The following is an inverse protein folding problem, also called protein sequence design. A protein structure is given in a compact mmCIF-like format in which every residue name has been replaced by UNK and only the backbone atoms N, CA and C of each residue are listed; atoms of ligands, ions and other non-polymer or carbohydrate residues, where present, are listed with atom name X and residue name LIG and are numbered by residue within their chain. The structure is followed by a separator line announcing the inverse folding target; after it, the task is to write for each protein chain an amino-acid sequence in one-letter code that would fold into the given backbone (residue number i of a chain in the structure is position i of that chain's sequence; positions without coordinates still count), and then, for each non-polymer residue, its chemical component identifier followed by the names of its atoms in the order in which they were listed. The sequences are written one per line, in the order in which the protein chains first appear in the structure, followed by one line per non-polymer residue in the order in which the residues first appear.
data_IF_357688434334
#
_entry.id   IF_357688434334
#
_cell.length_a   1.000
_cell.length_b   1.000
_cell.length_c   1.000
_cell.angle_alpha   90.00
_cell.angle_beta   90.00
_cell.angle_gamma   90.00
#
_symmetry.space_group_name_H-M   'P 1'
#
loop_
_entity.id
_entity.type
_entity.pdbx_description
1 polymer ?
#
# COMPACT_ATOMS: atom_id res chain seq x y z
N UNK A 1 -11.25 12.36 6.37
CA UNK A 1 -10.79 11.30 5.26
C UNK A 1 -10.47 10.31 6.79
N UNK A 2 -10.83 8.78 6.39
CA UNK A 2 -10.75 7.64 6.98
C UNK A 2 -9.92 7.02 6.72
N UNK A 3 -8.73 6.54 7.24
CA UNK A 3 -7.85 5.91 7.30
C UNK A 3 -7.49 4.85 8.02
N UNK A 4 -8.01 4.72 8.92
CA UNK A 4 -8.00 3.31 9.94
C UNK A 4 -9.40 3.18 10.62
N UNK A 5 -9.84 1.59 10.59
CA UNK A 5 -11.01 1.36 11.49
C UNK A 5 -10.36 0.05 12.17
N UNK A 6 -11.12 -0.15 12.96
CA UNK A 6 -10.77 -1.18 14.62
C UNK A 6 -11.92 -1.17 14.90
N UNK A 7 -12.64 -1.95 15.05
CA UNK A 7 -14.11 -2.83 15.34
C UNK A 7 -14.48 -3.90 15.54
N UNK A 8 -15.92 -3.83 16.02
CA UNK A 8 -16.32 -5.38 16.44
C UNK A 8 -16.92 -5.74 14.92
N UNK A 9 -16.63 -7.07 14.15
CA UNK A 9 -17.38 -7.28 13.29
C UNK A 9 -18.37 -7.84 12.92
N UNK A 10 -20.17 -6.46 12.33
CA UNK A 10 -21.05 -7.41 12.81
C UNK A 10 -22.04 -8.10 11.66
N UNK A 11 -21.18 -7.73 10.29
CA UNK A 11 -22.02 -8.55 9.32
C UNK A 11 -20.73 -8.67 8.21
N UNK A 12 -20.50 -9.83 7.49
CA UNK A 12 -19.31 -10.36 6.92
C UNK A 12 -20.31 -11.10 5.84
N UNK A 13 -20.04 -10.21 4.45
CA UNK A 13 -20.59 -11.12 3.61
C UNK A 13 -19.83 -10.39 2.06
N UNK A 14 -19.50 -11.85 0.98
CA UNK A 14 -18.39 -11.39 0.06
C UNK A 14 -18.52 -10.20 -0.33
N UNK A 15 -17.38 -9.16 -0.18
CA UNK A 15 -17.05 -8.54 -0.92
C UNK A 15 -17.57 -6.61 0.14
N UNK A 16 -17.90 -7.22 1.19
CA UNK A 16 -18.52 -6.33 1.96
C UNK A 16 -18.68 -7.08 3.53
N UNK A 17 -17.87 -5.90 4.42
CA UNK A 17 -17.94 -5.99 5.70
C UNK A 17 -18.93 -4.98 6.56
N UNK A 18 -19.44 -5.16 7.53
CA UNK A 18 -20.16 -3.76 8.19
C UNK A 18 -19.20 -3.89 9.85
N UNK A 19 -18.51 -2.82 10.47
CA UNK A 19 -18.00 -2.54 11.67
C UNK A 19 -18.80 -2.26 12.04
N UNK A 20 -18.51 -2.70 13.89
CA UNK A 20 -19.07 -1.50 14.75
C UNK A 20 -18.30 -0.74 15.74
N UNK A 21 -17.75 0.36 15.37
CA UNK A 21 -16.79 1.10 15.91
C UNK A 21 -17.73 2.62 17.18
N UNK A 22 -17.91 1.95 17.98
CA UNK A 22 -17.67 2.53 19.30
C UNK A 22 -19.64 2.91 19.21
N UNK A 23 -20.23 1.88 18.27
CA UNK A 23 -21.84 2.51 18.94
C UNK A 23 -22.26 2.76 16.98
N UNK A 24 -21.07 3.22 16.21
CA UNK A 24 -21.37 3.36 14.47
C UNK A 24 -21.18 2.46 13.70
N UNK A 25 -21.98 2.04 12.71
CA UNK A 25 -21.91 1.13 11.78
C UNK A 25 -20.81 1.49 10.56
N UNK A 26 -19.81 1.19 10.58
CA UNK A 26 -19.29 1.37 9.39
C UNK A 26 -19.38 0.38 8.15
N UNK A 27 -20.19 0.50 6.85
CA UNK A 27 -20.10 -0.45 6.25
C UNK A 27 -18.38 -0.38 4.85
N UNK A 28 -17.88 -1.07 4.68
CA UNK A 28 -16.43 -1.44 4.16
C UNK A 28 -16.61 -2.28 2.61
N UNK A 29 -15.78 -1.86 1.61
CA UNK A 29 -16.17 -3.08 1.08
C UNK A 29 -14.39 -3.37 0.97
N UNK A 30 -14.35 -4.86 0.95
CA UNK A 30 -13.09 -5.67 1.13
C UNK A 30 -12.84 -6.04 -0.47
N UNK A 31 -11.40 -6.70 -0.73
CA UNK A 31 -11.66 -7.61 -1.82
C UNK A 31 -12.20 -9.24 -1.44
N UNK A 32 -12.03 -10.20 -1.97
CA UNK A 32 -12.32 -11.22 -1.49
C UNK A 32 -11.35 -11.73 -0.97
N UNK A 33 -10.72 -11.64 -1.39
CA UNK A 33 -8.94 -12.36 -0.57
C UNK A 33 -9.35 -12.22 1.37
N UNK A 34 -9.12 -10.93 1.28
CA UNK A 34 -9.93 -10.24 2.68
C UNK A 34 -10.89 -10.94 3.39
N UNK A 35 -12.00 -11.32 2.52
CA UNK A 35 -13.02 -11.75 3.09
C UNK A 35 -12.97 -13.26 3.36
N UNK A 36 -11.80 -13.65 2.99
CA UNK A 36 -11.75 -15.07 3.31
C UNK A 36 -10.64 -15.55 4.43
N UNK A 37 -9.76 -14.35 4.73
CA UNK A 37 -9.33 -14.42 5.87
C UNK A 37 -9.37 -13.70 7.30
N UNK A 38 -10.58 -13.15 7.00
CA UNK A 38 -11.44 -12.76 8.46
C UNK A 38 -11.91 -14.23 8.89
N UNK A 39 -12.06 -13.85 10.02
CA UNK A 39 -12.79 -14.52 10.67
C UNK A 39 -14.69 -14.34 11.01
N UNK A 40 -15.09 -14.66 11.96
CA UNK A 40 -16.73 -14.83 12.05
C UNK A 40 -17.17 -13.58 12.64
N UNK A 41 -17.87 -13.70 12.43
CA UNK A 41 -19.38 -12.29 13.09
C UNK A 41 -18.81 -12.27 15.09
N UNK A 42 -18.59 -11.44 15.47
CA UNK A 42 -18.84 -11.04 17.00
C UNK A 42 -16.73 -10.88 16.91
N UNK A 43 -15.96 -10.96 15.89
CA UNK A 43 -14.34 -10.44 16.07
C UNK A 43 -14.12 -9.35 16.02
N UNK A 44 -12.85 -8.85 16.75
CA UNK A 44 -12.14 -7.58 16.28
C UNK A 44 -11.36 -7.73 14.90
N UNK A 45 -11.55 -7.39 14.30
CA UNK A 45 -10.89 -6.78 13.17
C UNK A 45 -10.44 -5.39 12.78
N UNK A 46 -9.14 -5.38 12.49
CA UNK A 46 -8.29 -3.74 11.69
C UNK A 46 -8.28 -3.52 10.47
N UNK A 47 -8.81 -2.45 9.93
CA UNK A 47 -8.42 -2.55 8.39
C UNK A 47 -7.79 -0.69 8.56
N UNK A 48 -6.92 -1.24 7.74
CA UNK A 48 -6.47 0.39 6.66
C UNK A 48 -7.47 0.50 5.10
N UNK A 49 -8.40 2.21 5.60
CA UNK A 49 -8.89 2.67 4.58
C UNK A 49 -8.76 3.21 3.76
N UNK A 50 -9.41 3.79 2.65
CA UNK A 50 -9.23 4.26 1.71
C UNK A 50 -10.66 4.89 1.22
N UNK A 51 -10.49 6.01 2.03
CA UNK A 51 -12.12 6.89 1.46
C UNK A 51 -11.96 7.58 0.41
N UNK A 52 -12.96 6.87 -0.08
CA UNK A 52 -13.60 7.51 -1.65
C UNK A 52 -14.61 8.45 -1.45
N UNK A 53 -14.55 9.93 -2.20
CA UNK A 53 -15.18 10.61 -1.62
C UNK A 53 -16.03 11.28 -3.26
N UNK A 54 -16.94 10.97 -3.71
CA UNK A 54 -17.61 11.59 -4.54
C UNK A 54 -18.99 12.88 -4.46
N UNK A 55 -19.18 13.87 -5.52
CA UNK A 55 -20.38 14.19 -4.53
C UNK A 55 -21.68 14.11 -4.47
N UNK A 56 -22.13 12.57 -4.69
CA UNK A 56 -22.97 12.25 -4.17
C UNK A 56 -22.95 10.89 -3.25
N UNK A 57 -21.25 10.73 -2.72
CA UNK A 57 -21.41 8.83 -2.13
C UNK A 57 -19.91 9.20 -1.36
N UNK A 58 -19.72 8.70 0.05
CA UNK A 58 -18.97 8.47 0.17
C UNK A 58 -18.85 6.64 0.59
N UNK A 59 -17.66 5.87 0.15
CA UNK A 59 -17.54 4.81 -0.17
C UNK A 59 -16.27 4.25 0.98
N UNK A 60 -16.33 3.84 1.67
CA UNK A 60 -14.87 3.24 1.81
C UNK A 60 -14.42 1.75 1.60
N UNK A 61 -13.08 1.55 1.55
CA UNK A 61 -12.34 0.63 1.19
C UNK A 61 -11.36 -0.12 2.22
N UNK A 62 -11.81 -1.62 2.09
CA UNK A 62 -10.68 -1.47 3.38
C UNK A 62 -10.11 -2.22 2.76
N UNK A 63 -8.82 -2.82 4.14
CA UNK A 63 -7.74 -3.60 3.62
C UNK A 63 -6.98 -4.29 4.20
N UNK A 64 -6.77 -4.96 4.95
CA UNK A 64 -5.49 -5.92 6.18
C UNK A 64 -4.03 -5.72 6.05
N UNK A 65 -3.54 -5.54 4.55
CA UNK A 65 -2.28 -4.93 4.42
C UNK A 65 -1.94 -3.98 3.94
N UNK A 66 -0.79 -3.31 3.90
CA UNK A 66 -0.45 -1.81 3.45
C UNK A 66 -0.25 -1.86 1.84
N UNK A 67 0.10 -3.50 1.63
CA UNK A 67 0.20 -4.07 0.10
C UNK A 67 -1.31 -4.03 -0.94
N UNK A 68 -2.01 -4.49 -0.06
CA UNK A 68 -3.29 -4.37 -0.81
C UNK A 68 -3.63 -3.13 -0.72
N UNK A 69 -3.95 -2.14 0.26
CA UNK A 69 -3.73 -1.04 0.33
C UNK A 69 -3.41 0.00 -0.79
N UNK A 70 -1.90 0.25 -1.21
CA UNK A 70 -1.25 0.52 -2.27
C UNK A 70 -1.25 0.20 -3.70
N UNK A 71 -1.76 -1.17 -3.60
CA UNK A 71 -1.93 -1.57 -4.62
C UNK A 71 -3.33 -0.91 -5.43
N UNK A 72 -4.32 -0.91 -4.46
CA UNK A 72 -6.18 -0.46 -4.85
C UNK A 72 -5.12 1.24 -5.08
N UNK A 73 -4.80 1.43 -4.53
CA UNK A 73 -4.60 3.04 -4.70
C UNK A 73 -3.49 3.47 -6.14
N UNK A 74 -3.03 2.59 -6.82
CA UNK A 74 -2.36 2.82 -7.50
C UNK A 74 -2.97 2.18 -9.19
N UNK A 75 -4.12 1.01 -8.70
CA UNK A 75 -4.78 0.51 -9.25
C UNK A 75 -5.64 1.37 -10.25
N UNK A 76 -6.48 2.28 -9.11
CA UNK A 76 -7.45 3.17 -9.34
C UNK A 76 -7.29 4.89 -9.90
N UNK A 77 -5.62 4.56 -10.13
CA UNK A 77 -4.72 5.99 -10.62
C UNK A 77 -4.31 5.81 -11.84
N UNK A 78 -5.07 4.08 -13.01
CA UNK A 78 -5.07 4.20 -13.40
C UNK A 78 -6.18 4.43 -14.82
N UNK A 79 -5.97 5.04 -16.04
CA UNK A 79 -7.14 5.74 -16.77
C UNK A 79 -8.35 4.41 -17.24
N UNK A 80 -9.49 4.81 -16.92
CA UNK A 80 -10.84 3.55 -16.89
C UNK A 80 -10.75 2.47 -15.56
N UNK A 81 -9.88 2.65 -14.65
CA UNK A 81 -9.83 1.53 -13.66
C UNK A 81 -10.30 2.16 -12.53
N UNK A 82 -11.65 2.01 -12.43
CA UNK A 82 -12.34 2.61 -10.93
C UNK A 82 -12.27 1.31 -9.98
N UNK A 83 -12.96 2.15 -8.69
CA UNK A 83 -12.69 1.47 -7.02
C UNK A 83 -13.07 0.12 -7.10
N UNK A 84 -14.74 -0.10 -8.11
CA UNK A 84 -14.69 -1.69 -8.24
C UNK A 84 -14.12 -2.32 -8.83
N UNK A 85 -13.48 -1.58 -9.98
CA UNK A 85 -12.50 -2.90 -10.98
C UNK A 85 -11.21 -2.99 -10.06
N UNK A 86 -10.87 -1.80 -9.32
CA UNK A 86 -9.72 -2.33 -8.30
C UNK A 86 -9.47 -3.65 -7.89
N UNK A 87 -10.54 -3.42 -6.67
CA UNK A 87 -11.24 -4.76 -5.69
C UNK A 87 -11.00 -6.02 -6.27
N UNK A 88 -11.75 -5.74 -7.70
CA UNK A 88 -12.09 -7.22 -8.41
C UNK A 88 -10.62 -7.87 -8.76
N UNK A 89 -9.78 -6.81 -8.94
CA UNK A 89 -8.40 -7.08 -9.75
C UNK A 89 -7.38 -7.64 -8.52
N UNK A 90 -7.39 -7.20 -7.06
CA UNK A 90 -7.19 -7.21 -5.62
C UNK A 90 -7.52 -8.81 -5.25
N UNK A 91 -9.18 -9.51 -5.93
CA UNK A 91 -9.90 -10.42 -5.66
C UNK A 91 -9.20 -11.71 -6.35
N UNK A 92 -9.09 -11.13 -7.81
CA UNK A 92 -8.54 -12.13 -8.02
C UNK A 92 -7.01 -12.76 -8.57
N UNK A 93 -6.32 -11.70 -7.93
CA UNK A 93 -4.49 -12.42 -8.07
C UNK A 93 -4.28 -11.41 -6.17
N UNK A 94 -3.72 -12.51 -6.25
CA UNK A 94 -2.84 -11.89 -4.62
C UNK A 94 -1.36 -10.98 -4.69
N UNK A 95 -1.04 -10.19 -3.91
CA UNK A 95 -0.86 -9.31 -4.11
C UNK A 95 0.86 -9.11 -4.95
N UNK A 96 1.27 -10.43 -4.62
CA UNK A 96 2.99 -10.72 -5.45
C UNK A 96 2.47 -11.35 -6.80
N UNK A 97 1.25 -11.91 -7.06
CA UNK A 97 1.27 -12.44 -8.55
C UNK A 97 0.88 -11.33 -9.50
N UNK A 98 -0.08 -10.02 -8.70
CA UNK A 98 -0.42 -8.85 -9.30
C UNK A 98 0.88 -7.63 -9.57
N UNK A 99 1.73 -8.14 -8.72
CA UNK A 99 2.94 -7.27 -9.17
C UNK A 99 3.69 -7.90 -10.20
N UNK A 100 4.10 -9.49 -9.96
CA UNK A 100 4.85 -10.19 -11.22
C UNK A 100 4.38 -10.00 -12.73
N UNK A 101 2.49 -9.82 -12.57
CA UNK A 101 2.01 -9.77 -14.00
C UNK A 101 2.26 -8.55 -14.39
N UNK A 102 2.19 -7.56 -13.85
CA UNK A 102 2.87 -6.36 -13.86
C UNK A 102 4.30 -6.23 -14.99
N UNK A 103 4.95 -6.65 -13.95
CA UNK A 103 6.30 -6.34 -14.13
C UNK A 103 6.62 -7.52 -15.59
N UNK A 104 6.52 -8.50 -15.92
CA UNK A 104 6.45 -9.65 -17.07
C UNK A 104 5.50 -8.85 -17.74
N UNK A 105 4.82 -8.13 -17.75
CA UNK A 105 3.70 -7.70 -19.09
C UNK A 105 2.76 -9.03 -19.44
N UNK A 106 2.35 -9.76 -18.33
CA UNK A 106 1.55 -10.68 -18.41
C UNK A 106 -0.26 -10.51 -18.58
N UNK A 107 0.08 -9.73 -20.06
CA UNK A 107 -1.41 -9.48 -20.52
C UNK A 107 -2.60 -10.76 -20.21
N UNK A 108 -2.14 -11.92 -20.34
CA UNK A 108 -3.56 -12.83 -20.16
C UNK A 108 -3.49 -13.25 -18.80
N UNK A 109 -2.68 -13.46 -17.63
CA UNK A 109 -2.95 -13.41 -16.49
C UNK A 109 -3.80 -12.23 -16.35
N UNK A 110 -3.34 -10.87 -16.37
CA UNK A 110 -4.53 -9.78 -15.88
C UNK A 110 -5.94 -9.73 -16.47
N UNK A 111 -6.01 -10.49 -17.76
CA UNK A 111 -7.03 -10.56 -18.78
C UNK A 111 -8.19 -11.32 -18.13
N UNK A 112 -7.52 -12.35 -17.45
CA UNK A 112 -8.00 -13.48 -16.72
C UNK A 112 -9.41 -13.17 -16.02
N UNK A 113 -9.00 -11.81 -15.20
CA UNK A 113 -9.36 -11.51 -14.00
C UNK A 113 -11.04 -10.67 -14.79
N UNK A 114 -11.92 -10.87 -14.10
CA UNK A 114 -13.65 -10.69 -14.41
C UNK A 114 -13.68 -8.72 -13.95
N UNK A 115 -13.91 -8.81 -15.20
CA UNK A 115 -14.08 -7.28 -15.62
C UNK A 115 -12.84 -6.22 -16.29
N UNK A 116 -11.94 -7.27 -16.38
CA UNK A 116 -10.00 -6.46 -17.21
C UNK A 116 -10.39 -7.12 -18.14
N UNK A 117 -10.65 -6.38 -19.26
CA UNK A 117 -10.17 -6.53 -21.30
C UNK A 117 -9.09 -6.01 -21.42
N UNK A 118 -8.43 -6.54 -22.45
CA UNK A 118 -7.42 -6.39 -23.14
C UNK A 118 -6.68 -5.25 -23.07
N UNK A 119 -7.71 -4.11 -23.09
CA UNK A 119 -7.14 -2.72 -23.18
C UNK A 119 -7.04 -2.32 -22.10
N UNK A 120 -7.55 -2.72 -21.05
CA UNK A 120 -7.43 -2.58 -19.64
C UNK A 120 -5.95 -3.24 -19.29
N UNK A 121 -5.72 -4.13 -19.17
CA UNK A 121 -4.53 -5.34 -18.96
C UNK A 121 -3.24 -4.52 -19.54
N UNK A 122 -3.68 -3.99 -20.57
CA UNK A 122 -2.70 -3.52 -21.68
C UNK A 122 -2.12 -1.65 -20.97
N UNK A 123 -3.06 -1.28 -20.80
CA UNK A 123 -3.11 -0.13 -19.71
C UNK A 123 -2.39 -0.15 -18.36
N UNK A 124 -2.52 -1.13 -17.50
CA UNK A 124 -1.87 -1.54 -16.49
C UNK A 124 -0.90 -1.71 -16.37
N UNK A 125 -0.05 -2.81 -17.50
CA UNK A 125 1.15 -2.44 -17.82
C UNK A 125 1.60 -1.42 -17.78
N UNK A 126 1.25 -0.64 -18.76
CA UNK A 126 2.09 0.79 -19.66
C UNK A 126 2.04 1.37 -18.26
N UNK A 127 1.43 1.74 -17.35
CA UNK A 127 0.91 3.01 -16.02
C UNK A 127 1.99 2.44 -15.19
N UNK A 128 1.77 0.96 -14.72
CA UNK A 128 2.27 0.49 -13.33
C UNK A 128 3.78 0.25 -13.45
N UNK A 129 4.32 -0.22 -14.46
CA UNK A 129 5.32 -1.59 -14.66
C UNK A 129 6.07 -0.20 -14.55
N UNK A 130 6.39 0.82 -14.66
CA UNK A 130 7.62 1.49 -14.17
C UNK A 130 7.83 1.55 -12.30
N UNK A 131 6.14 1.56 -11.92
CA UNK A 131 5.98 2.05 -10.60
C UNK A 131 5.81 0.96 -9.48
N UNK A 132 6.49 -0.51 -9.91
CA UNK A 132 6.42 -1.85 -9.42
C UNK A 132 7.63 -2.33 -8.86
N UNK A 133 9.23 -1.46 -9.51
CA UNK A 133 10.11 -1.85 -8.59
C UNK A 133 9.80 -1.48 -6.97
N UNK A 134 9.64 -0.40 -6.84
CA UNK A 134 9.35 0.35 -5.24
C UNK A 134 8.07 -0.41 -5.10
N UNK A 135 7.34 -2.06 -4.81
CA UNK A 135 5.97 -2.24 -4.68
C UNK A 135 7.07 -3.23 -4.49
N UNK A 136 7.74 -3.98 -5.29
CA UNK A 136 8.76 -5.12 -4.94
C UNK A 136 9.72 -5.29 -3.99
N UNK A 137 10.54 -3.89 -3.44
CA UNK A 137 10.94 -3.83 -2.32
C UNK A 137 10.13 -4.08 -0.89
N UNK A 138 8.99 -3.56 -1.24
CA UNK A 138 8.39 -3.89 -0.32
C UNK A 138 7.61 -5.13 0.27
N UNK A 139 7.09 -5.82 -0.42
CA UNK A 139 6.63 -7.13 -0.37
C UNK A 139 7.98 -8.36 -0.54
N UNK A 140 8.67 -7.97 -0.61
CA UNK A 140 10.02 -9.12 -0.37
C UNK A 140 10.64 -8.17 1.09
N UNK A 141 9.95 -7.60 1.93
CA UNK A 141 10.37 -6.94 2.88
C UNK A 141 9.69 -8.08 4.11
N UNK A 142 7.88 -7.80 3.89
CA UNK A 142 7.58 -8.44 4.30
C UNK A 142 6.96 -10.15 4.29
N UNK A 143 7.75 -10.86 3.31
CA UNK A 143 7.88 -12.35 3.26
C UNK A 143 8.97 -12.76 3.97
N UNK A 144 9.78 -11.68 4.13
CA UNK A 144 10.85 -12.17 4.86
C UNK A 144 10.89 -11.57 6.55
N UNK A 145 9.79 -12.34 7.09
CA UNK A 145 9.68 -12.19 8.40
C UNK A 145 10.89 -12.72 9.11
N UNK A 146 11.22 -11.99 10.07
CA UNK A 146 12.78 -12.15 11.03
C UNK A 146 14.00 -12.78 10.12
N UNK A 147 15.08 -11.58 9.49
CA UNK A 147 16.31 -11.59 10.17
C UNK A 147 16.92 -10.15 10.34
N UNK A 148 17.54 -9.90 11.31
CA UNK A 148 18.53 -8.91 11.67
C UNK A 148 19.35 -7.98 11.03
N UNK A 149 18.65 -7.45 9.61
CA UNK A 149 19.25 -6.63 8.98
C UNK A 149 18.59 -5.70 8.27
N UNK A 150 17.45 -6.00 9.16
CA UNK A 150 16.38 -4.60 8.65
C UNK A 150 16.31 -2.94 9.48
N UNK A 151 16.91 -3.07 10.51
CA UNK A 151 16.82 -1.86 11.14
C UNK A 151 17.51 -0.81 10.41
N UNK A 152 18.49 -0.95 9.32
CA UNK A 152 19.59 0.19 9.08
C UNK A 152 18.81 0.60 7.65
N UNK A 153 18.23 -0.51 6.63
CA UNK A 153 17.43 0.27 5.66
C UNK A 153 16.28 1.01 5.93
N UNK A 154 15.47 0.55 7.17
CA UNK A 154 14.24 0.92 7.48
C UNK A 154 14.80 2.63 7.96
N UNK A 155 15.45 2.72 8.96
CA UNK A 155 16.00 3.83 9.42
C UNK A 155 16.91 4.70 8.22
N UNK A 156 17.04 4.23 6.71
CA UNK A 156 17.76 5.21 5.67
C UNK A 156 16.00 5.69 5.01
N UNK A 157 15.29 4.68 4.89
CA UNK A 157 13.84 5.04 4.17
C UNK A 157 13.14 6.14 4.76
N UNK A 158 12.95 5.79 6.10
CA UNK A 158 12.47 6.79 7.24
C UNK A 158 12.89 8.48 7.10
N UNK A 159 14.40 8.49 7.08
CA UNK A 159 15.40 9.60 6.90
C UNK A 159 15.05 10.18 5.69
N UNK A 160 14.69 9.54 4.62
CA UNK A 160 14.86 9.76 2.87
C UNK A 160 13.42 10.56 2.86
N UNK A 161 12.47 10.11 3.50
CA UNK A 161 10.71 10.35 3.56
C UNK A 161 10.88 11.67 4.33
N UNK A 162 11.17 11.63 5.50
CA UNK A 162 11.20 12.73 6.07
C UNK A 162 12.43 14.37 5.31
N UNK A 163 13.45 14.07 5.08
CA UNK A 163 13.88 14.90 4.60
C UNK A 163 13.36 15.47 2.89
N UNK A 164 12.48 14.36 2.51
CA UNK A 164 11.87 14.62 1.54
C UNK A 164 10.18 15.41 1.36
N UNK A 165 9.87 15.34 2.58
CA UNK A 165 8.14 16.21 3.29
C UNK A 165 8.81 17.22 4.00
N UNK A 166 10.13 17.51 4.28
CA UNK A 166 10.74 18.70 4.70
C UNK A 166 11.05 19.50 3.38
N UNK A 167 10.67 19.10 1.83
CA UNK A 167 11.17 19.93 0.69
C UNK A 167 12.38 19.94 0.15
N UNK A 168 13.53 18.97 0.81
CA UNK A 168 14.76 18.51 -0.45
C UNK A 168 14.51 17.54 -1.38
N UNK A 169 15.20 17.68 -2.25
CA UNK A 169 14.98 16.82 -3.78
C UNK A 169 15.76 15.74 -3.19
N UNK A 170 14.81 14.54 -3.83
CA UNK A 170 15.64 13.39 -3.67
C UNK A 170 16.79 12.98 -3.83
N UNK A 171 17.50 13.29 -4.88
CA UNK A 171 18.76 12.89 -4.95
C UNK A 171 19.50 13.53 -3.93
N UNK A 172 19.49 14.93 -3.36
CA UNK A 172 20.24 15.27 -2.73
C UNK A 172 19.48 15.11 -0.91
N UNK A 173 18.62 14.19 -0.80
CA UNK A 173 18.26 14.08 0.70
C UNK A 173 18.79 12.36 0.77
N UNK A 174 19.16 11.73 -0.39
CA UNK A 174 19.86 10.24 -0.77
C UNK A 174 21.49 10.39 -0.35
N UNK A 175 22.13 11.28 -1.14
CA UNK A 175 23.46 11.56 -0.34
C UNK A 175 23.42 11.70 1.05
N UNK A 176 22.96 12.97 1.36
CA UNK A 176 23.02 13.33 2.91
C UNK A 176 22.75 12.31 3.94
N UNK A 177 21.99 11.73 3.75
CA UNK A 177 21.74 10.46 4.31
C UNK A 177 22.25 9.18 4.15
N UNK A 178 22.69 8.81 3.31
CA UNK A 178 24.12 7.74 2.83
C UNK A 178 25.37 8.69 3.37
N UNK A 179 25.74 9.88 3.60
CA UNK A 179 26.98 10.16 4.55
C UNK A 179 26.59 10.27 5.68
N UNK A 180 25.25 10.60 6.31
CA UNK A 180 24.63 10.66 7.78
C UNK A 180 25.04 9.29 8.39
N UNK A 181 25.07 7.99 7.80
CA UNK A 181 24.75 6.90 8.18
C UNK A 181 26.36 6.07 8.37
N UNK A 182 26.83 6.74 7.35
CA UNK A 182 28.35 6.04 7.34
C UNK A 182 29.35 6.41 8.29
N UNK A 183 28.86 7.67 8.98
CA UNK A 183 29.78 8.14 9.97
C UNK A 183 29.65 7.49 11.17
N UNK A 184 28.29 7.11 11.57
CA UNK A 184 27.66 6.41 12.81
C UNK A 184 27.78 5.60 13.04
N UNK A 185 28.47 4.41 14.04
CA UNK A 185 28.49 3.11 14.36
C UNK A 185 27.00 2.50 14.83
N UNK A 186 26.19 3.32 15.68
CA UNK A 186 24.98 3.23 15.71
C UNK A 186 23.98 3.98 15.56
N UNK A 187 23.51 4.43 14.43
CA UNK A 187 22.55 5.51 14.18
C UNK A 187 21.31 5.52 14.76
N UNK A 188 20.91 6.44 15.34
CA UNK A 188 19.65 6.68 16.01
C UNK A 188 18.68 7.70 14.75
N UNK A 189 17.54 7.21 14.63
CA UNK A 189 16.97 8.48 12.97
C UNK A 189 17.28 10.05 13.80
N UNK A 190 17.12 10.48 15.12
CA UNK A 190 17.42 11.75 15.40
C UNK A 190 18.76 12.61 15.20
N UNK A 191 19.59 11.69 15.57
CA UNK A 191 20.85 12.00 15.27
C UNK A 191 21.54 12.33 13.83
N UNK A 192 20.78 11.11 12.96
CA UNK A 192 21.29 10.59 11.35
C UNK A 192 20.55 11.69 10.58
N UNK A 193 18.90 12.17 11.23
CA UNK A 193 18.54 13.58 10.69
C UNK A 193 19.30 14.58 10.73
N UNK A 194 19.53 14.72 12.28
CA UNK A 194 20.10 16.07 12.47
C UNK A 194 21.30 16.52 11.46
N UNK A 195 22.31 15.15 11.75
CA UNK A 195 23.30 15.35 10.74
C UNK A 195 23.12 15.30 9.41
N UNK A 196 22.30 14.96 8.81
CA UNK A 196 21.79 15.01 7.49
C UNK A 196 21.25 16.05 6.76
N UNK A 197 20.26 17.37 7.83
CA UNK A 197 20.11 18.23 7.56
C UNK A 197 21.38 19.69 8.02
N UNK A 198 21.64 19.57 8.67
CA UNK A 198 23.34 19.74 8.57
C UNK A 198 24.01 19.86 7.61
N UNK A 199 24.11 19.39 6.69
CA UNK A 199 24.73 18.87 5.66
C UNK A 199 24.16 19.35 4.29
N UNK A 200 22.76 19.16 4.47
CA UNK A 200 22.01 20.28 3.15
C UNK A 200 21.90 21.76 3.38
N UNK A 201 22.27 22.45 5.05
CA UNK A 201 22.05 23.73 5.04
C UNK A 201 23.68 24.62 4.85
N UNK A 202 24.77 23.95 4.61
CA UNK A 202 25.80 24.00 4.30
C UNK A 202 26.26 23.96 2.61
#
# INVERSE_FOLDING_TARGET
MIAHLRGTLLDKRPGQVTLDVGGVGYKVLIPLSTYYELDGEGTTVAFRIHTHVREDALALFGFLTEIEEMLFQRLISVAGVGPSLALKVLSGLEPPDLVDAIRHSDLRKLASIPGVGKKTAERLVVELKEKMPEMLAWVGEQASGSDASVPELALREDLLSALVNLGYQRAQADKAVQDALRNDASPSFERALKEALRRLSS
#
